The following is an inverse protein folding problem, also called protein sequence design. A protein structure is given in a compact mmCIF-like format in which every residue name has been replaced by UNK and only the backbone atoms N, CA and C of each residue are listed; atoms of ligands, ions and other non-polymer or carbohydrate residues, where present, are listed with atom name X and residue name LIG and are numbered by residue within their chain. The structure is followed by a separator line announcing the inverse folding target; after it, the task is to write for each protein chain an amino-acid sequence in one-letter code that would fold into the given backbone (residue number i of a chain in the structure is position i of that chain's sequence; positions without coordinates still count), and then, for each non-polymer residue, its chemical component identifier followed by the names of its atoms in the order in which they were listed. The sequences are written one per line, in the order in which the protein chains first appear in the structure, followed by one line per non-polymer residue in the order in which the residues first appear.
data_IF_644667223925
#
_entry.id   IF_644667223925
#
_cell.length_a   1.000
_cell.length_b   1.000
_cell.length_c   1.000
_cell.angle_alpha   90.00
_cell.angle_beta   90.00
_cell.angle_gamma   90.00
#
_symmetry.space_group_name_H-M   'P 1'
#
loop_
_entity.id
_entity.type
_entity.pdbx_description
1 polymer ?
#
# COMPACT_ATOMS: atom_id res chain seq x y z
N UNK A 1 -44.53 15.78 0.85
CA UNK A 1 -44.72 14.58 0.74
C UNK A 1 -43.90 13.83 -0.70
N UNK A 2 -42.82 13.53 -0.56
CA UNK A 2 -42.09 12.65 -1.73
C UNK A 2 -41.26 11.20 -1.22
N UNK A 3 -42.54 10.08 -1.60
CA UNK A 3 -41.81 9.11 -1.28
C UNK A 3 -40.63 8.49 -1.56
N UNK A 4 -39.41 8.22 -1.39
CA UNK A 4 -38.51 6.89 -1.57
C UNK A 4 -38.90 6.51 -1.12
N UNK A 5 -38.67 5.17 -2.52
CA UNK A 5 -38.87 3.89 -2.39
C UNK A 5 -37.62 3.04 -1.98
N UNK A 6 -37.49 1.75 -1.48
CA UNK A 6 -36.42 1.22 -0.67
C UNK A 6 -35.23 0.37 -1.62
N UNK A 7 -33.99 0.83 -1.77
CA UNK A 7 -33.09 -0.51 -1.95
C UNK A 7 -33.13 -1.66 -3.07
N UNK A 8 -32.40 -1.82 -3.62
CA UNK A 8 -32.38 -2.90 -5.15
C UNK A 8 -31.03 -3.42 -3.47
N UNK A 9 -31.58 -4.38 -3.09
CA UNK A 9 -30.47 -5.55 -2.33
C UNK A 9 -29.66 -6.10 -3.71
N UNK A 10 -28.46 -6.08 -3.61
CA UNK A 10 -27.44 -6.89 -4.12
C UNK A 10 -27.59 -7.97 -3.59
N UNK A 11 -28.43 -9.26 -4.53
CA UNK A 11 -28.07 -10.82 -4.32
C UNK A 11 -26.84 -10.91 -5.35
N UNK A 12 -25.87 -11.56 -4.39
CA UNK A 12 -24.96 -12.53 -4.77
C UNK A 12 -25.06 -14.09 -5.32
N UNK A 13 -24.68 -14.26 -6.44
CA UNK A 13 -24.93 -15.92 -6.86
C UNK A 13 -23.81 -16.83 -6.27
N UNK A 14 -24.26 -17.76 -5.35
CA UNK A 14 -23.98 -18.79 -4.61
C UNK A 14 -23.52 -19.53 -5.77
N UNK A 15 -21.89 -19.57 -6.10
CA UNK A 15 -21.44 -20.82 -6.73
C UNK A 15 -20.49 -21.45 -5.85
N UNK A 16 -21.45 -22.72 -6.21
CA UNK A 16 -21.47 -24.56 -6.24
C UNK A 16 -19.43 -25.12 -6.33
N UNK A 17 -19.25 -25.24 -5.32
CA UNK A 17 -17.99 -25.91 -5.32
C UNK A 17 -17.35 -26.98 -6.44
N UNK A 18 -15.77 -26.72 -7.31
CA UNK A 18 -15.56 -27.52 -8.07
C UNK A 18 -13.80 -27.58 -7.52
N UNK A 19 -13.75 -29.03 -7.30
CA UNK A 19 -12.20 -29.19 -7.21
C UNK A 19 -10.86 -28.93 -8.06
N UNK A 20 -9.79 -28.63 -7.05
CA UNK A 20 -8.84 -28.31 -8.42
C UNK A 20 -8.25 -29.47 -9.22
N UNK A 21 -7.47 -29.24 -9.98
CA UNK A 21 -6.33 -30.36 -10.83
C UNK A 21 -5.14 -30.20 -10.23
N UNK A 22 -4.36 -31.12 -10.38
CA UNK A 22 -3.18 -31.09 -9.77
C UNK A 22 -2.00 -30.92 -11.03
N UNK A 23 -0.61 -30.38 -10.89
CA UNK A 23 0.68 -30.30 -11.54
C UNK A 23 0.89 -31.09 -12.43
N UNK A 24 1.29 -31.09 -13.69
CA UNK A 24 1.49 -31.71 -14.47
C UNK A 24 2.92 -31.61 -15.33
N UNK A 25 4.14 -32.33 -15.14
CA UNK A 25 5.64 -32.13 -15.41
C UNK A 25 6.35 -32.41 -16.71
N UNK A 26 6.99 -31.21 -17.64
CA UNK A 26 7.98 -31.42 -18.49
C UNK A 26 7.48 -32.07 -19.97
N UNK A 27 8.25 -31.56 -20.78
CA UNK A 27 9.85 -31.78 -20.74
C UNK A 27 10.17 -30.19 -22.20
N UNK A 28 11.28 -30.29 -22.21
CA UNK A 28 12.44 -29.24 -23.32
C UNK A 28 11.91 -30.45 -24.78
N UNK A 29 11.74 -29.71 -26.24
CA UNK A 29 12.43 -30.29 -27.16
C UNK A 29 14.18 -29.05 -27.80
N UNK A 30 14.84 -30.19 -28.22
CA UNK A 30 16.19 -30.51 -28.69
C UNK A 30 16.27 -28.99 -29.89
N UNK A 31 17.45 -29.14 -30.53
CA UNK A 31 17.61 -28.37 -31.97
C UNK A 31 18.01 -29.50 -32.45
N UNK A 32 17.73 -28.86 -34.12
CA UNK A 32 18.68 -29.81 -35.06
C UNK A 32 19.84 -28.93 -36.07
N UNK A 33 20.70 -29.96 -35.78
CA UNK A 33 21.86 -30.15 -36.75
C UNK A 33 21.35 -30.38 -38.03
N UNK A 34 21.66 -29.85 -39.74
CA UNK A 34 22.21 -30.18 -40.37
C UNK A 34 22.58 -29.65 -41.84
N UNK A 35 23.97 -29.54 -42.47
CA UNK A 35 24.26 -29.79 -44.05
C UNK A 35 24.40 -28.30 -44.61
N UNK A 36 25.71 -28.39 -44.89
CA UNK A 36 26.58 -27.85 -45.62
C UNK A 36 25.98 -27.78 -47.16
N UNK A 37 25.98 -26.82 -48.05
CA UNK A 37 26.76 -27.12 -49.55
C UNK A 37 27.90 -25.72 -49.95
N UNK A 38 28.47 -26.27 -50.63
CA UNK A 38 29.20 -24.94 -51.09
C UNK A 38 28.85 -25.08 -52.16
N UNK A 39 28.94 -23.46 -52.95
CA UNK A 39 29.29 -22.73 -54.30
C UNK A 39 29.51 -21.52 -54.05
N UNK A 40 30.82 -21.67 -54.92
CA UNK A 40 31.84 -20.26 -55.07
C UNK A 40 31.86 -19.88 -56.07
N UNK A 41 31.69 -18.62 -56.81
CA UNK A 41 32.49 -17.84 -58.27
C UNK A 41 32.95 -16.85 -57.35
N UNK A 42 34.52 -16.82 -57.87
CA UNK A 42 35.29 -15.67 -58.18
C UNK A 42 34.36 -14.78 -59.19
N UNK A 43 34.53 -13.48 -59.07
CA UNK A 43 35.49 -12.27 -59.64
C UNK A 43 34.71 -11.19 -59.42
N UNK A 44 35.77 -9.68 -59.62
CA UNK A 44 35.83 -8.95 -59.92
C UNK A 44 35.07 -7.56 -58.80
N UNK A 45 36.01 -6.78 -57.85
CA UNK A 45 35.85 -5.85 -57.40
C UNK A 45 35.23 -4.72 -58.31
N UNK A 46 35.01 -3.63 -58.19
CA UNK A 46 34.94 -1.86 -58.26
C UNK A 46 35.35 -1.51 -56.90
N UNK A 47 36.39 -0.68 -57.02
CA UNK A 47 36.44 0.37 -56.07
C UNK A 47 35.11 1.15 -55.36
N UNK A 48 34.79 1.17 -54.19
CA UNK A 48 34.22 1.88 -53.56
C UNK A 48 35.04 2.93 -52.88
N UNK A 49 34.47 4.23 -53.04
CA UNK A 49 35.13 5.50 -51.71
C UNK A 49 34.89 4.58 -50.14
N UNK A 50 35.94 5.14 -49.68
CA UNK A 50 35.50 4.71 -48.16
C UNK A 50 34.40 5.32 -47.82
N UNK A 51 33.40 4.78 -46.97
CA UNK A 51 32.34 5.94 -45.94
C UNK A 51 33.34 6.40 -45.18
N UNK A 52 33.31 7.22 -45.42
CA UNK A 52 33.62 8.56 -44.12
C UNK A 52 32.14 8.23 -43.88
N UNK A 53 32.33 7.60 -42.25
CA UNK A 53 31.05 8.11 -40.87
C UNK A 53 30.98 7.00 -40.03
N UNK A 54 31.65 6.98 -38.98
CA UNK A 54 31.72 6.25 -37.61
C UNK A 54 30.36 7.24 -37.12
N UNK A 55 29.23 7.32 -36.60
CA UNK A 55 28.87 7.96 -35.60
C UNK A 55 29.73 8.00 -34.54
N UNK A 56 30.05 8.79 -33.71
CA UNK A 56 30.84 8.84 -32.76
C UNK A 56 29.53 8.33 -31.47
N UNK A 57 30.73 6.88 -30.88
CA UNK A 57 30.17 6.45 -30.03
C UNK A 57 30.83 6.88 -28.67
N UNK A 58 31.90 8.24 -28.94
CA UNK A 58 32.50 8.98 -27.62
C UNK A 58 31.50 9.60 -26.87
N UNK A 59 30.02 9.92 -27.09
CA UNK A 59 29.33 10.82 -26.81
C UNK A 59 28.26 10.04 -25.95
N UNK A 60 27.68 8.83 -26.59
CA UNK A 60 26.76 8.12 -25.73
C UNK A 60 27.52 7.41 -24.45
N UNK A 61 28.60 7.17 -23.93
CA UNK A 61 29.26 6.76 -23.11
C UNK A 61 28.80 8.00 -22.28
N UNK A 62 29.81 8.98 -22.54
CA UNK A 62 29.57 10.45 -21.58
C UNK A 62 27.80 10.61 -21.04
N UNK A 63 27.36 10.92 -21.95
CA UNK A 63 25.89 11.12 -21.69
C UNK A 63 25.24 9.87 -20.69
N UNK A 64 25.90 8.89 -20.44
CA UNK A 64 25.32 8.00 -19.82
C UNK A 64 26.04 8.05 -18.61
N UNK A 65 27.57 8.57 -18.58
CA UNK A 65 27.85 8.71 -17.35
C UNK A 65 27.12 9.96 -16.68
N UNK A 66 26.74 10.96 -17.28
CA UNK A 66 26.58 12.31 -16.92
C UNK A 66 25.14 12.12 -16.01
N UNK A 67 24.17 11.03 -16.59
CA UNK A 67 22.74 10.74 -16.16
C UNK A 67 23.00 10.03 -15.20
N UNK A 68 23.92 8.86 -14.78
CA UNK A 68 24.02 8.04 -13.62
C UNK A 68 24.52 9.31 -12.58
N UNK A 69 25.66 9.93 -12.60
CA UNK A 69 26.29 11.07 -11.94
C UNK A 69 25.11 11.98 -10.98
N UNK A 70 24.37 12.11 -12.30
CA UNK A 70 22.57 13.04 -11.97
C UNK A 70 21.82 12.73 -11.06
N UNK A 71 21.97 10.93 -11.15
CA UNK A 71 20.84 10.16 -10.30
C UNK A 71 21.33 9.95 -9.12
N UNK A 72 23.02 9.48 -9.07
CA UNK A 72 23.55 9.64 -7.38
C UNK A 72 23.87 10.88 -7.10
N UNK A 73 24.35 11.60 -7.14
CA UNK A 73 24.45 13.57 -6.74
C UNK A 73 23.17 13.80 -6.45
N UNK A 74 22.35 14.48 -7.30
CA UNK A 74 21.48 15.27 -7.07
C UNK A 74 20.04 14.66 -6.67
N UNK A 75 19.74 13.48 -6.81
CA UNK A 75 18.89 12.46 -6.74
C UNK A 75 18.89 11.60 -5.37
N UNK A 76 20.12 11.11 -5.04
CA UNK A 76 20.52 10.29 -4.29
C UNK A 76 19.91 9.15 -4.22
N UNK A 77 19.72 8.45 -5.36
CA UNK A 77 19.14 6.99 -5.67
C UNK A 77 20.15 6.38 -5.82
N UNK A 78 20.27 5.27 -6.35
CA UNK A 78 21.12 4.26 -6.64
C UNK A 78 21.44 3.75 -7.51
N UNK A 79 22.26 4.19 -8.46
CA UNK A 79 22.04 3.57 -10.62
C UNK A 79 22.19 1.99 -10.47
N UNK A 80 22.94 1.49 -9.61
CA UNK A 80 22.83 -0.16 -10.48
C UNK A 80 21.24 -0.45 -9.91
N UNK A 81 20.97 -0.50 -8.81
CA UNK A 81 19.50 -0.84 -8.61
C UNK A 81 18.25 -0.22 -9.42
N UNK A 82 18.62 1.09 -10.00
CA UNK A 82 17.56 1.47 -10.90
C UNK A 82 18.04 1.11 -12.23
N UNK A 83 18.86 0.74 -12.45
CA UNK A 83 18.85 -0.02 -14.42
C UNK A 83 19.13 -1.23 -13.91
N UNK A 84 18.69 -2.03 -12.88
CA UNK A 84 18.41 -3.12 -12.64
C UNK A 84 16.67 -3.55 -12.69
N UNK A 85 15.86 -2.79 -12.07
CA UNK A 85 14.85 -2.85 -11.63
C UNK A 85 14.28 -1.98 -13.06
N UNK A 86 15.09 -1.20 -13.51
CA UNK A 86 14.01 -0.12 -14.96
C UNK A 86 15.51 -0.57 -16.27
N UNK A 87 15.31 -1.57 -16.82
CA UNK A 87 16.47 -1.20 -18.26
C UNK A 87 16.43 -0.20 -18.94
N UNK A 88 15.32 0.47 -19.27
CA UNK A 88 15.05 1.39 -19.89
C UNK A 88 15.70 2.68 -19.65
N UNK A 89 15.69 2.91 -17.97
CA UNK A 89 16.71 4.04 -18.01
C UNK A 89 18.10 4.28 -18.56
N UNK A 90 18.70 3.01 -19.09
CA UNK A 90 19.85 3.03 -19.95
C UNK A 90 19.85 4.29 -21.23
N UNK A 91 18.26 3.75 -21.91
CA UNK A 91 18.66 4.86 -23.12
C UNK A 91 17.43 5.83 -22.53
N UNK A 92 17.21 5.76 -22.05
CA UNK A 92 16.21 7.15 -21.36
C UNK A 92 17.21 8.46 -21.29
N UNK A 93 16.93 9.94 -22.24
CA UNK A 93 17.79 10.83 -22.12
C UNK A 93 17.53 11.61 -20.54
N UNK A 94 18.60 11.94 -20.06
CA UNK A 94 18.61 13.72 -18.76
C UNK A 94 17.34 13.82 -18.56
N UNK A 95 16.97 14.30 -19.39
CA UNK A 95 15.34 15.49 -19.79
C UNK A 95 14.51 14.57 -19.17
N UNK A 96 14.26 13.72 -19.50
CA UNK A 96 13.12 12.73 -18.16
C UNK A 96 13.04 12.51 -17.13
N UNK A 97 14.28 12.65 -16.86
CA UNK A 97 14.69 12.63 -15.24
C UNK A 97 14.32 13.67 -14.74
N UNK A 98 14.88 14.69 -15.36
CA UNK A 98 14.76 16.92 -15.11
C UNK A 98 13.18 16.76 -15.03
N UNK A 99 12.79 16.37 -15.84
CA UNK A 99 10.56 16.24 -16.12
C UNK A 99 9.79 16.02 -14.63
N UNK A 100 10.37 14.50 -14.20
CA UNK A 100 9.93 14.04 -13.14
C UNK A 100 10.06 15.18 -12.00
N UNK A 101 11.72 15.05 -11.95
CA UNK A 101 12.14 15.83 -10.83
C UNK A 101 11.35 17.34 -10.55
N UNK A 102 11.15 17.89 -11.20
CA UNK A 102 10.53 19.22 -11.69
C UNK A 102 9.35 19.01 -11.80
N UNK A 103 7.82 17.99 -11.91
CA UNK A 103 6.93 17.50 -11.57
C UNK A 103 6.97 17.39 -10.16
N UNK A 104 7.27 16.43 -9.77
CA UNK A 104 7.66 15.81 -8.15
C UNK A 104 7.80 17.02 -7.69
N UNK A 105 8.53 18.29 -7.58
CA UNK A 105 8.87 19.53 -7.25
C UNK A 105 7.86 20.51 -7.12
N UNK A 106 7.02 20.93 -8.03
CA UNK A 106 6.08 21.40 -8.42
C UNK A 106 4.77 21.29 -7.50
N UNK A 107 4.65 19.65 -6.80
CA UNK A 107 4.04 19.47 -6.38
C UNK A 107 4.12 19.59 -4.98
N UNK A 108 5.69 19.82 -4.22
CA UNK A 108 5.69 20.35 -3.38
C UNK A 108 6.79 19.59 -2.40
N UNK A 109 7.25 18.19 -3.27
CA UNK A 109 8.18 17.53 -2.62
C UNK A 109 9.24 17.81 -2.96
N UNK A 110 10.37 18.03 -1.52
CA UNK A 110 11.70 18.15 -1.52
C UNK A 110 12.63 17.33 -2.16
N UNK A 111 13.47 17.49 -2.43
CA UNK A 111 14.75 17.01 -2.63
C UNK A 111 15.03 15.64 -1.89
N UNK A 112 14.87 16.16 -0.86
CA UNK A 112 15.16 15.22 0.45
C UNK A 112 14.44 13.56 0.59
N UNK A 113 13.03 13.51 -0.35
CA UNK A 113 12.24 12.34 -0.40
C UNK A 113 12.40 11.93 -1.47
N UNK A 114 13.37 12.49 -2.92
CA UNK A 114 13.51 11.56 -4.04
C UNK A 114 13.93 10.36 -4.16
N UNK A 115 15.40 10.47 -3.50
CA UNK A 115 15.95 9.18 -3.00
C UNK A 115 15.38 8.21 -2.97
N UNK A 116 14.63 8.31 -1.61
CA UNK A 116 13.25 7.54 -1.42
C UNK A 116 12.37 6.74 -2.21
N UNK A 117 11.70 7.67 -2.93
CA UNK A 117 10.96 7.45 -3.52
C UNK A 117 10.99 6.57 -4.94
N UNK A 118 12.54 7.68 -5.85
CA UNK A 118 12.76 6.83 -6.50
C UNK A 118 13.67 5.58 -6.51
N UNK A 119 14.51 4.98 -5.46
CA UNK A 119 14.71 3.95 -5.42
C UNK A 119 13.55 2.85 -4.88
N UNK A 120 12.23 3.08 -4.48
CA UNK A 120 11.50 2.49 -4.25
C UNK A 120 10.71 1.93 -5.44
N UNK A 121 10.65 2.77 -6.53
CA UNK A 121 9.87 3.20 -7.67
C UNK A 121 10.87 3.21 -8.94
N UNK A 122 12.14 2.53 -8.90
CA UNK A 122 12.87 2.72 -10.06
C UNK A 122 11.73 3.11 -12.10
N UNK A 123 10.63 2.68 -12.13
CA UNK A 123 10.44 2.94 -12.95
C UNK A 123 9.81 4.70 -13.47
N UNK A 124 9.75 5.29 -12.17
CA UNK A 124 9.60 6.52 -12.67
C UNK A 124 10.67 7.17 -12.72
N UNK A 125 11.84 7.25 -12.82
CA UNK A 125 12.97 7.50 -13.82
C UNK A 125 12.39 7.73 -15.04
N UNK A 126 11.86 7.02 -15.78
CA UNK A 126 11.73 6.97 -17.13
C UNK A 126 9.83 7.59 -17.87
N UNK A 127 9.20 7.39 -16.59
CA UNK A 127 7.75 7.89 -17.03
C UNK A 127 7.52 9.20 -17.90
N UNK A 128 6.50 9.76 -18.43
CA UNK A 128 6.31 10.80 -18.77
C UNK A 128 5.33 11.08 -18.30
N UNK A 129 5.28 12.69 -17.32
CA UNK A 129 4.82 13.00 -16.30
C UNK A 129 3.02 13.71 -16.98
N UNK A 130 3.25 13.95 -17.90
CA UNK A 130 1.93 14.31 -18.64
C UNK A 130 1.15 13.36 -18.70
N UNK A 131 0.95 11.97 -19.08
CA UNK A 131 0.55 10.48 -19.02
C UNK A 131 0.13 10.15 -17.34
N UNK A 132 1.74 9.53 -16.92
CA UNK A 132 1.19 9.13 -15.95
C UNK A 132 1.60 10.26 -14.39
N UNK A 133 1.98 10.87 -14.02
CA UNK A 133 1.95 11.31 -13.06
C UNK A 133 1.16 12.91 -12.86
N UNK A 134 0.81 13.38 -13.63
CA UNK A 134 -0.65 14.45 -13.83
C UNK A 134 -2.05 13.87 -13.74
N UNK A 135 -1.93 13.32 -14.10
CA UNK A 135 -3.65 12.58 -13.93
C UNK A 135 -3.58 11.66 -12.18
N UNK A 136 -2.60 11.61 -11.82
CA UNK A 136 -2.63 10.64 -9.99
C UNK A 136 -2.83 12.45 -9.14
N UNK A 137 -2.38 13.43 -9.68
CA UNK A 137 -2.44 14.47 -8.91
C UNK A 137 -3.81 14.77 -9.08
N UNK A 138 -4.27 15.39 -10.08
CA UNK A 138 -5.49 16.02 -11.38
C UNK A 138 -6.57 14.93 -10.11
N UNK A 139 -6.49 13.73 -10.26
CA UNK A 139 -7.40 12.44 -9.15
C UNK A 139 -7.73 12.95 -7.66
N UNK A 140 -6.35 13.47 -7.35
CA UNK A 140 -6.05 13.68 -5.74
C UNK A 140 -7.18 15.33 -5.38
N UNK A 141 -6.62 15.95 -6.11
CA UNK A 141 -6.95 17.28 -6.07
C UNK A 141 -8.33 17.65 -6.30
N UNK A 142 -8.91 16.76 -7.32
CA UNK A 142 -10.34 17.17 -8.04
C UNK A 142 -11.05 16.13 -7.69
N UNK A 143 -10.90 15.05 -7.70
CA UNK A 143 -12.22 13.56 -7.51
C UNK A 143 -11.59 13.35 -5.80
N UNK A 144 -10.70 13.25 -5.39
CA UNK A 144 -10.46 13.17 -4.14
C UNK A 144 -10.36 14.09 -3.38
N UNK A 145 -10.23 15.57 -3.11
CA UNK A 145 -10.36 17.11 -2.86
C UNK A 145 -9.40 16.93 -1.66
N UNK A 146 -7.78 16.39 -2.10
CA UNK A 146 -7.07 16.80 -1.13
C UNK A 146 -6.72 17.97 -1.29
N UNK A 147 -6.20 18.98 -0.03
CA UNK A 147 -5.60 20.20 -0.34
C UNK A 147 -4.22 20.14 -0.70
N UNK A 148 -3.99 20.88 -1.57
CA UNK A 148 -2.47 21.23 -2.44
C UNK A 148 -1.02 20.76 -1.50
N UNK A 149 -1.35 21.61 0.14
CA UNK A 149 -0.25 21.20 0.83
C UNK A 149 -0.49 19.75 1.27
N UNK A 150 -1.48 19.27 1.23
CA UNK A 150 -1.46 18.05 1.85
C UNK A 150 -0.87 17.09 0.60
N UNK A 151 -0.93 17.09 -0.58
CA UNK A 151 -0.75 16.24 -1.54
C UNK A 151 0.84 15.71 -1.41
N UNK A 152 1.83 16.77 -0.54
CA UNK A 152 3.15 15.85 -0.48
C UNK A 152 3.33 15.61 0.33
N UNK A 153 2.40 15.04 1.89
CA UNK A 153 2.33 14.51 2.80
C UNK A 153 1.61 13.06 2.26
N UNK A 154 0.67 12.58 1.27
CA UNK A 154 0.43 11.88 0.90
C UNK A 154 1.49 10.78 -0.11
N UNK A 155 1.93 11.46 -0.53
CA UNK A 155 2.80 11.07 -1.62
C UNK A 155 4.42 10.23 -0.94
N UNK A 156 5.02 11.29 0.19
CA UNK A 156 5.63 10.80 1.01
C UNK A 156 5.50 9.35 1.55
N UNK A 157 4.12 9.83 2.18
CA UNK A 157 3.69 8.59 3.63
C UNK A 157 3.28 7.20 2.28
N UNK A 158 2.60 7.58 1.27
CA UNK A 158 2.22 6.52 0.66
C UNK A 158 2.68 6.53 -1.06
N UNK A 159 4.25 6.26 -0.89
CA UNK A 159 4.81 6.62 -2.65
C UNK A 159 3.79 5.76 -3.61
N UNK A 160 3.62 4.34 -3.16
CA UNK A 160 3.25 3.72 -4.04
C UNK A 160 1.69 4.38 -5.24
N UNK A 161 1.12 5.78 -4.62
CA UNK A 161 0.14 6.55 -5.31
C UNK A 161 0.41 6.83 -6.77
N UNK A 162 1.97 6.85 -6.53
CA UNK A 162 2.37 7.56 -7.69
C UNK A 162 3.17 6.61 -8.98
N UNK A 163 2.51 5.78 -8.34
CA UNK A 163 2.68 4.46 -10.14
C UNK A 163 1.21 3.26 -9.72
N UNK A 164 0.52 3.61 -9.20
CA UNK A 164 -0.85 3.52 -9.37
C UNK A 164 -1.59 3.61 -10.73
N UNK A 165 -2.28 2.95 -11.03
CA UNK A 165 -3.46 3.37 -12.16
C UNK A 165 -4.66 4.39 -11.84
N UNK A 166 -4.90 5.23 -12.14
CA UNK A 166 -5.93 6.11 -11.87
C UNK A 166 -7.58 5.03 -11.76
N UNK A 167 -7.60 4.72 -12.96
CA UNK A 167 -9.11 4.30 -13.82
C UNK A 167 -9.28 2.84 -12.80
N UNK A 168 -7.78 2.10 -12.64
CA UNK A 168 -8.30 0.47 -12.97
C UNK A 168 -7.88 0.30 -11.25
N UNK A 169 -7.17 1.16 -10.41
CA UNK A 169 -6.64 1.08 -9.20
C UNK A 169 -7.64 2.11 -8.17
N UNK A 170 -7.20 3.45 -8.37
CA UNK A 170 -7.60 4.57 -7.33
C UNK A 170 -8.75 4.57 -7.72
N UNK A 171 -9.52 5.34 -8.40
CA UNK A 171 -10.77 5.65 -8.85
C UNK A 171 -11.77 4.31 -8.29
N UNK A 172 -11.59 3.20 -8.80
CA UNK A 172 -12.47 2.22 -7.93
C UNK A 172 -12.59 1.97 -6.72
N UNK A 173 -11.25 2.05 -5.93
CA UNK A 173 -10.89 2.29 -4.15
C UNK A 173 -11.85 3.56 -4.22
N UNK A 174 -11.71 5.04 -4.66
CA UNK A 174 -12.79 5.55 -3.86
C UNK A 174 -13.94 5.40 -3.87
N UNK A 175 -14.54 5.38 -4.94
CA UNK A 175 -16.19 4.41 -5.03
C UNK A 175 -16.42 4.04 -3.93
N UNK A 176 -15.53 2.52 -3.87
CA UNK A 176 -16.04 1.77 -2.96
C UNK A 176 -16.01 2.37 -1.11
N UNK A 177 -14.71 3.25 -1.12
CA UNK A 177 -14.70 4.16 0.29
C UNK A 177 -15.79 5.08 0.07
N UNK A 178 -16.23 5.99 -0.76
CA UNK A 178 -17.28 6.58 -0.78
C UNK A 178 -18.65 6.19 -0.28
N UNK A 179 -18.75 4.47 -1.12
CA UNK A 179 -20.37 3.90 -0.58
C UNK A 179 -20.17 3.76 0.66
N UNK A 180 -19.39 3.20 1.40
CA UNK A 180 -18.67 3.05 2.60
C UNK A 180 -18.82 4.35 3.28
N UNK A 181 -19.26 5.17 3.11
CA UNK A 181 -19.59 6.31 3.92
C UNK A 181 -17.94 7.09 4.41
N UNK A 182 -16.83 7.16 3.34
CA UNK A 182 -16.15 8.00 3.86
C UNK A 182 -16.15 9.03 3.04
N UNK A 183 -17.47 9.96 3.42
CA UNK A 183 -17.54 11.39 2.93
C UNK A 183 -17.78 12.37 4.23
N UNK A 184 -17.44 13.35 3.78
CA UNK A 184 -17.95 14.84 4.44
C UNK A 184 -16.55 15.19 5.45
N UNK A 185 -16.95 15.20 6.87
CA UNK A 185 -15.94 14.94 8.11
C UNK A 185 -15.19 13.97 8.12
N UNK A 186 -15.47 12.67 7.52
CA UNK A 186 -14.77 11.04 7.09
C UNK A 186 -13.98 11.09 5.86
N UNK A 187 -14.18 12.01 4.91
CA UNK A 187 -13.78 11.89 3.72
C UNK A 187 -11.81 11.36 3.83
N UNK A 188 -11.66 10.59 2.30
CA UNK A 188 -10.38 10.41 2.27
C UNK A 188 -9.37 11.70 2.49
N UNK A 189 -8.29 11.54 3.35
CA UNK A 189 -7.34 12.95 3.76
C UNK A 189 -5.85 12.45 3.91
N UNK A 190 -4.54 12.87 3.55
CA UNK A 190 -3.48 12.84 3.30
C UNK A 190 -2.95 11.67 4.32
N UNK A 191 -3.71 11.32 5.78
CA UNK A 191 -3.34 10.36 6.25
C UNK A 191 -4.20 8.86 6.46
N UNK A 192 -4.71 8.98 4.95
CA UNK A 192 -5.80 7.65 5.03
C UNK A 192 -5.75 7.74 3.52
N UNK A 193 -5.26 8.20 2.34
CA UNK A 193 -5.16 8.27 0.85
C UNK A 193 -4.23 6.88 0.73
N UNK A 194 -3.43 6.13 1.71
CA UNK A 194 -2.75 4.47 1.65
C UNK A 194 -3.92 3.72 1.13
N UNK A 195 -5.14 3.95 1.70
CA UNK A 195 -6.66 3.02 1.20
C UNK A 195 -6.84 3.13 0.13
N UNK A 196 -6.36 4.11 -1.06
CA UNK A 196 -6.56 4.74 -2.40
C UNK A 196 -5.84 3.12 -3.24
N UNK A 197 -5.01 2.81 -3.03
CA UNK A 197 -3.64 1.82 -3.27
C UNK A 197 -4.27 0.46 -3.03
N UNK A 198 -4.95 0.12 -2.49
CA UNK A 198 -5.57 -1.37 -1.84
C UNK A 198 -6.75 -1.50 -3.11
N UNK A 199 -6.35 -2.97 -3.54
CA UNK A 199 -7.67 -3.48 -4.35
C UNK A 199 -8.75 -3.93 -3.35
N UNK A 200 -10.04 -3.18 -3.86
CA UNK A 200 -11.19 -3.34 -3.35
C UNK A 200 -11.51 -5.10 -2.99
N UNK A 201 -11.53 -5.72 -4.10
CA UNK A 201 -11.94 -7.42 -4.03
C UNK A 201 -11.06 -7.76 -3.35
N UNK A 202 -9.52 -7.86 -3.59
CA UNK A 202 -8.50 -8.46 -3.31
C UNK A 202 -8.18 -7.84 -1.18
N UNK A 203 -8.58 -6.73 -0.73
CA UNK A 203 -7.83 -6.02 0.21
C UNK A 203 -9.01 -5.82 1.07
N UNK A 204 -9.92 -4.41 0.70
CA UNK A 204 -10.71 -4.00 1.75
C UNK A 204 -11.85 -4.69 1.56
N UNK A 205 -12.43 -5.00 0.35
CA UNK A 205 -14.21 -6.02 1.09
C UNK A 205 -14.06 -7.40 1.90
N UNK A 206 -12.53 -8.02 2.23
CA UNK A 206 -12.29 -9.60 2.62
C UNK A 206 -12.07 -9.29 4.04
N UNK A 207 -11.98 -7.56 4.78
CA UNK A 207 -11.41 -7.26 5.99
C UNK A 207 -12.64 -6.45 6.78
N UNK A 208 -13.81 -6.04 5.62
CA UNK A 208 -14.96 -6.11 6.02
C UNK A 208 -16.26 -6.95 6.36
N UNK A 209 -16.09 -8.61 5.41
CA UNK A 209 -16.36 -9.58 5.07
C UNK A 209 -16.05 -10.60 6.57
N UNK A 210 -14.37 -10.19 6.90
CA UNK A 210 -13.93 -10.92 7.89
C UNK A 210 -14.65 -10.09 9.38
N UNK A 211 -14.97 -8.97 9.20
CA UNK A 211 -15.49 -8.29 10.88
C UNK A 211 -16.90 -8.67 10.63
N UNK A 212 -17.55 -8.85 9.58
CA UNK A 212 -19.06 -8.97 9.82
C UNK A 212 -19.36 -10.60 10.05
N UNK A 213 -18.11 -11.62 9.59
CA UNK A 213 -18.15 -13.13 10.37
C UNK A 213 -17.85 -13.07 11.96
N UNK A 214 -17.41 -11.99 12.33
CA UNK A 214 -17.09 -12.45 13.90
C UNK A 214 -18.57 -12.08 14.80
N UNK A 215 -20.06 -11.57 13.79
CA UNK A 215 -20.98 -11.35 14.74
C UNK A 215 -21.64 -10.11 14.28
N UNK A 216 -20.86 -9.56 13.67
CA UNK A 216 -21.61 -7.77 13.34
C UNK A 216 -21.89 -7.43 12.80
N UNK A 217 -22.99 -6.76 12.61
CA UNK A 217 -23.99 -6.19 11.60
C UNK A 217 -22.89 -5.50 10.68
N UNK A 218 -23.18 -5.31 9.16
CA UNK A 218 -22.61 -4.38 8.25
C UNK A 218 -22.46 -3.02 8.86
N UNK A 219 -23.68 -2.24 9.27
CA UNK A 219 -23.60 -1.10 9.63
C UNK A 219 -22.67 -0.70 10.96
N UNK A 220 -22.73 -1.77 12.01
CA UNK A 220 -21.64 -1.68 12.64
C UNK A 220 -20.07 -1.66 12.63
N UNK A 221 -19.91 -2.92 11.60
CA UNK A 221 -18.59 -2.59 10.74
C UNK A 221 -18.31 -1.14 10.32
N UNK A 222 -18.57 -0.80 9.31
CA UNK A 222 -19.14 0.30 8.71
C UNK A 222 -18.81 1.49 9.98
N UNK A 223 -19.41 1.81 10.89
CA UNK A 223 -19.07 2.40 11.54
C UNK A 223 -18.09 2.51 12.31
N UNK A 224 -17.07 1.00 12.56
CA UNK A 224 -16.05 1.15 13.23
C UNK A 224 -15.26 1.33 12.23
N UNK A 225 -14.99 1.31 10.56
CA UNK A 225 -14.18 1.25 9.96
C UNK A 225 -13.93 2.96 9.55
N UNK A 226 -15.21 3.77 9.90
CA UNK A 226 -14.84 4.92 9.26
C UNK A 226 -14.62 5.57 10.85
N UNK A 227 -14.83 5.13 12.04
CA UNK A 227 -14.25 5.40 13.33
C UNK A 227 -12.60 5.59 13.62
N UNK A 228 -12.15 4.33 12.62
CA UNK A 228 -11.01 3.93 12.65
C UNK A 228 -10.54 2.97 11.28
N UNK A 229 -9.90 4.15 10.59
CA UNK A 229 -9.99 3.62 9.25
C UNK A 229 -8.16 2.76 8.94
N UNK A 230 -7.91 2.65 10.05
CA UNK A 230 -6.42 1.72 10.11
C UNK A 230 -7.08 0.43 10.43
N UNK A 231 -8.32 -0.02 10.73
CA UNK A 231 -9.29 -1.87 10.06
C UNK A 231 -8.74 -1.69 8.91
N UNK A 232 -9.13 -0.90 7.91
CA UNK A 232 -8.78 -1.48 6.54
C UNK A 232 -7.05 -1.43 6.12
N UNK A 233 -6.12 -1.78 7.03
CA UNK A 233 -4.99 -1.50 6.74
C UNK A 233 -4.24 -3.12 7.46
N UNK A 234 -5.00 -3.39 8.57
CA UNK A 234 -4.30 -4.70 9.32
C UNK A 234 -4.80 -5.92 8.28
N UNK A 235 -3.58 -6.88 8.35
CA UNK A 235 -3.46 -8.04 7.91
C UNK A 235 -4.82 -9.11 8.98
N UNK A 236 -5.53 -9.75 8.18
CA UNK A 236 -6.52 -10.65 8.85
C UNK A 236 -5.74 -11.66 9.53
N UNK A 237 -4.89 -12.31 8.57
CA UNK A 237 -3.67 -13.45 9.21
C UNK A 237 -3.21 -13.03 10.70
N UNK A 238 -2.38 -12.09 10.49
CA UNK A 238 -1.13 -11.71 11.03
C UNK A 238 -1.58 -10.81 12.18
N UNK A 239 -2.88 -10.17 11.93
CA UNK A 239 -3.22 -9.25 13.25
C UNK A 239 -4.62 -9.43 13.73
N UNK A 240 -5.80 -9.53 12.93
CA UNK A 240 -7.05 -10.11 13.52
C UNK A 240 -7.34 -11.04 14.14
N UNK A 241 -7.28 -12.10 13.19
CA UNK A 241 -7.72 -13.82 13.91
C UNK A 241 -6.57 -14.10 15.23
N UNK A 242 -5.17 -13.67 15.38
CA UNK A 242 -4.77 -13.88 16.80
C UNK A 242 -5.28 -12.98 17.71
N UNK A 243 -5.63 -11.94 17.33
CA UNK A 243 -6.00 -11.07 18.45
C UNK A 243 -7.61 -10.53 18.97
N UNK A 244 -8.40 -11.08 17.82
CA UNK A 244 -9.63 -11.69 18.10
C UNK A 244 -9.55 -12.89 18.70
N UNK A 245 -8.39 -14.10 18.43
CA UNK A 245 -8.35 -15.44 18.91
C UNK A 245 -8.25 -15.67 20.91
N UNK A 246 -7.19 -14.25 21.20
CA UNK A 246 -7.19 -13.84 22.40
C UNK A 246 -7.90 -13.32 23.29
N UNK A 247 -8.66 -12.10 22.87
CA UNK A 247 -10.11 -11.69 22.67
C UNK A 247 -11.52 -12.76 23.54
N UNK A 248 -11.53 -13.48 22.93
CA UNK A 248 -12.10 -14.37 23.15
C UNK A 248 -11.62 -15.61 24.00
N UNK A 249 -10.94 -16.39 23.90
CA UNK A 249 -10.32 -17.30 24.96
C UNK A 249 -10.07 -16.94 25.83
N UNK A 250 -8.54 -16.08 25.84
CA UNK A 250 -7.62 -15.91 27.19
C UNK A 250 -8.87 -14.92 27.96
N UNK A 251 -9.00 -13.86 26.83
CA UNK A 251 -9.84 -12.63 27.81
C UNK A 251 -11.08 -12.90 28.11
N UNK A 252 -11.71 -13.60 27.62
CA UNK A 252 -13.40 -14.14 27.80
C UNK A 252 -14.02 -12.84 27.56
N UNK A 253 -13.66 -11.75 26.62
CA UNK A 253 -14.50 -10.61 25.90
C UNK A 253 -15.22 -11.06 25.08
N UNK A 254 -16.51 -10.08 24.96
CA UNK A 254 -17.47 -10.11 23.90
C UNK A 254 -16.88 -9.05 22.92
N UNK A 255 -17.34 -9.52 21.82
CA UNK A 255 -16.95 -8.94 20.34
C UNK A 255 -17.34 -7.33 20.46
N UNK A 256 -18.83 -7.21 21.20
CA UNK A 256 -19.13 -6.00 21.35
C UNK A 256 -17.70 -5.04 21.91
N UNK A 257 -16.71 -5.41 22.33
CA UNK A 257 -15.56 -4.80 23.04
C UNK A 257 -14.97 -4.33 21.79
N UNK A 258 -14.71 -5.13 20.99
CA UNK A 258 -14.08 -4.42 19.69
C UNK A 258 -14.79 -3.22 18.81
N UNK A 259 -16.44 -3.16 18.76
CA UNK A 259 -16.99 -2.71 18.49
C UNK A 259 -17.07 -1.31 18.93
N UNK A 260 -16.71 -0.99 20.67
CA UNK A 260 -16.63 0.12 20.99
C UNK A 260 -15.03 0.40 21.03
N UNK A 261 -14.27 -0.20 20.81
CA UNK A 261 -12.87 0.21 21.07
C UNK A 261 -12.09 -0.51 19.78
N UNK A 262 -12.39 -0.23 18.29
CA UNK A 262 -11.48 -0.84 17.18
C UNK A 262 -10.49 -0.54 17.22
N UNK A 263 -9.95 0.31 18.04
CA UNK A 263 -8.03 0.89 17.93
C UNK A 263 -7.34 -0.26 18.61
N UNK A 264 -7.94 -1.28 19.56
CA UNK A 264 -7.87 -2.47 19.61
C UNK A 264 -7.01 -3.15 18.93
N UNK A 265 -6.82 -3.08 17.75
CA UNK A 265 -6.57 -3.75 16.59
C UNK A 265 -4.78 -3.44 16.02
N UNK A 266 -4.70 -1.74 16.48
CA UNK A 266 -3.41 -1.10 16.49
C UNK A 266 -2.73 -1.61 17.81
N UNK A 267 -2.66 -1.69 18.50
CA UNK A 267 -1.90 -2.38 19.90
C UNK A 267 -0.87 -3.98 19.84
N UNK A 268 0.57 -3.66 19.98
CA UNK A 268 0.68 -5.24 19.97
C UNK A 268 0.20 -6.05 20.50
N UNK A 269 0.24 -7.45 20.47
CA UNK A 269 -0.51 -8.60 20.74
C UNK A 269 0.53 -8.68 21.93
N UNK A 270 1.85 -9.29 21.73
CA UNK A 270 2.33 -9.62 22.90
C UNK A 270 3.29 -8.60 23.56
N UNK A 271 3.45 -7.40 22.56
CA UNK A 271 3.79 -6.01 23.49
C UNK A 271 3.13 -5.35 24.54
N UNK A 272 1.45 -5.21 24.03
CA UNK A 272 0.90 -4.58 25.27
C UNK A 272 -0.63 -5.25 25.68
N UNK A 273 -1.01 -5.69 25.01
CA UNK A 273 -2.20 -6.39 24.95
C UNK A 273 -2.31 -7.41 26.19
N UNK A 274 -1.24 -8.30 25.62
CA UNK A 274 -0.70 -9.86 26.58
C UNK A 274 -0.29 -9.62 27.84
N UNK A 275 0.52 -8.95 28.32
CA UNK A 275 1.20 -8.23 29.14
C UNK A 275 0.11 -7.26 30.44
N UNK A 276 -0.57 -6.26 29.59
CA UNK A 276 -1.85 -5.97 30.64
C UNK A 276 -2.89 -6.78 31.11
N UNK A 277 -3.31 -8.06 29.83
CA UNK A 277 -4.14 -9.11 30.72
C UNK A 277 -3.64 -9.88 31.80
N UNK A 278 -2.06 -9.71 31.43
CA UNK A 278 -1.94 -11.15 32.63
C UNK A 278 -1.67 -10.22 33.77
N UNK A 279 -1.36 -8.76 34.21
CA UNK A 279 -1.15 -8.15 35.08
C UNK A 279 -2.45 -7.87 35.92
N UNK A 280 -3.48 -7.83 35.16
CA UNK A 280 -4.74 -7.54 35.80
C UNK A 280 -5.36 -8.81 36.29
N UNK A 281 -5.27 -9.85 35.89
CA UNK A 281 -5.46 -11.31 35.96
C UNK A 281 -4.90 -11.71 37.01
N UNK A 282 -3.79 -11.61 37.07
CA UNK A 282 -2.76 -12.44 38.61
C UNK A 282 -3.20 -11.32 39.87
N UNK A 283 -3.91 -9.64 39.50
CA UNK A 283 -4.26 -9.29 41.07
C UNK A 283 -5.92 -9.17 40.78
N UNK A 284 -6.58 -10.21 40.22
CA UNK A 284 -7.80 -10.69 40.05
C UNK A 284 -8.92 -9.53 39.81
N UNK A 285 -8.28 -8.50 38.65
CA UNK A 285 -8.78 -7.74 37.95
C UNK A 285 -9.33 -7.62 36.60
N UNK A 286 -10.04 -6.94 36.41
CA UNK A 286 -10.67 -6.89 34.50
C UNK A 286 -11.47 -5.46 34.52
N UNK A 287 -10.82 -4.80 33.18
CA UNK A 287 -10.73 -3.87 33.02
C UNK A 287 -11.31 -3.61 31.33
N UNK A 288 -12.83 -2.75 30.99
CA UNK A 288 -12.64 -2.68 29.57
C UNK A 288 -11.54 -2.16 28.66
N UNK A 289 -11.27 -2.61 27.41
CA UNK A 289 -9.94 -2.68 26.55
C UNK A 289 -9.96 -1.05 26.26
N UNK A 290 -10.64 0.09 26.09
CA UNK A 290 -10.52 1.30 26.13
C UNK A 290 -9.35 1.90 27.45
N UNK A 291 -9.66 1.31 28.63
CA UNK A 291 -9.20 1.46 29.98
C UNK A 291 -7.78 1.04 29.79
N UNK A 292 -8.11 -0.09 29.01
CA UNK A 292 -6.61 -1.23 29.79
C UNK A 292 -5.46 -0.69 28.58
N UNK A 293 -5.94 0.04 27.88
CA UNK A 293 -5.03 -0.16 26.76
C UNK A 293 -4.78 1.19 26.37
N UNK A 294 -5.58 2.01 26.06
CA UNK A 294 -5.79 3.47 25.74
C UNK A 294 -4.25 4.82 26.74
N UNK A 295 -4.29 4.20 27.88
CA UNK A 295 -3.25 4.93 28.84
C UNK A 295 -1.57 4.31 28.48
N UNK A 296 -0.93 5.04 28.85
CA UNK A 296 0.58 5.12 28.65
C UNK A 296 1.22 4.03 29.79
N UNK A 297 1.97 3.21 29.76
CA UNK A 297 2.77 2.35 30.36
C UNK A 297 2.43 2.92 31.96
N UNK A 298 3.17 3.89 32.42
CA UNK A 298 2.96 4.70 33.55
C UNK A 298 1.67 4.80 33.88
N UNK A 299 0.76 5.47 33.34
CA UNK A 299 -0.04 5.41 33.83
C UNK A 299 -1.39 4.14 33.84
N UNK A 300 -0.79 2.74 33.60
CA UNK A 300 -1.03 1.94 33.57
C UNK A 300 -0.91 1.07 34.40
N UNK A 301 0.28 1.68 35.47
CA UNK A 301 0.86 1.26 36.12
C UNK A 301 0.34 1.75 37.24
N UNK A 302 0.49 3.03 37.64
CA UNK A 302 -0.09 3.71 38.98
C UNK A 302 -1.48 3.11 38.45
N UNK A 303 -2.85 2.88 38.00
CA UNK A 303 -4.13 2.68 37.99
C UNK A 303 -4.62 0.98 38.40
N UNK A 304 -3.09 0.40 38.42
CA UNK A 304 -2.38 -1.21 38.67
C UNK A 304 -2.55 -0.58 40.25
N UNK A 305 -1.84 -0.43 40.76
CA UNK A 305 -0.74 0.40 42.00
C UNK A 305 -2.57 1.03 42.70
N UNK A 306 -3.13 1.56 42.54
CA UNK A 306 -4.55 2.51 42.88
C UNK A 306 -5.35 1.38 42.95
N UNK A 307 -5.50 0.27 41.82
CA UNK A 307 -6.36 -0.82 41.91
C UNK A 307 -6.07 -1.74 43.39
N UNK A 308 -5.13 -1.88 43.58
CA UNK A 308 -4.56 -2.67 44.14
C UNK A 308 -4.41 -2.43 46.04
N UNK A 309 -4.11 -1.59 46.15
CA UNK A 309 -4.15 -0.38 47.56
C UNK A 309 -5.92 -0.62 48.33
N UNK A 310 -6.82 -0.02 46.54
CA UNK A 310 -8.32 0.31 47.03
C UNK A 310 -9.16 -0.78 47.67
N UNK A 311 -8.47 -2.22 47.23
CA UNK A 311 -8.95 -3.66 47.67
C UNK A 311 -8.25 -4.18 48.68
N UNK A 312 -7.44 -3.48 49.38
CA UNK A 312 -6.78 -3.89 50.92
C UNK A 312 -7.18 -3.49 51.95
N UNK A 313 -7.85 -2.07 51.65
CA UNK A 313 -8.50 -0.71 52.08
C UNK A 313 -9.86 -0.86 52.41
N UNK A 314 -11.10 -2.28 52.03
CA UNK A 314 -11.91 -2.60 52.05
C UNK A 314 -13.58 -1.88 51.78
N UNK A 315 -13.50 -0.65 50.67
CA UNK A 315 -13.98 0.22 50.51
C UNK A 315 -14.32 -0.28 49.25
N UNK A 316 -15.73 -0.51 49.26
CA UNK A 316 -16.81 -0.98 48.25
C UNK A 316 -17.49 -1.76 48.86
N UNK A 317 -18.46 -1.62 49.66
CA UNK A 317 -19.42 -2.59 50.29
C UNK A 317 -20.77 -0.59 50.18
#
# INVERSE_FOLDING_TARGET
MIQLQPQTLFLLPQGSLIPSPKPSKNPNPKTPKSLSNSLRPTLNSPNYPPLSHHPNTSDSGLLFREKVLYLETHLNVNSQKALQLNPDFRSCPISSLKSVENCLSSMGIERSAFGRILDMYPQLLTVDPHTHLYPIFDFLLNEVLIPFPDIRKSMIRCPRLLVCDVDDQLRPALKFLTELGFVGRSSITCQTTLLLVSSVEGTLLPKIQYLQSLGLSYEEVVNMVIRSPGLLTFSIKNNYKPKVEFLLKEMKKDIAELKRFPQYFSFSLEGKIKPRHRLLVEHGFSLPLREMLKVSDGEFNVRLIEMRLGSVEGSWL
#
